data_IF_918045547638
#
_entry.id   IF_918045547638
#
_cell.length_a   1.000
_cell.length_b   1.000
_cell.length_c   1.000
_cell.angle_alpha   90.00
_cell.angle_beta   90.00
_cell.angle_gamma   90.00
#
_symmetry.space_group_name_H-M   'P 1'
#
loop_
_entity.id
_entity.type
_entity.pdbx_description
1 polymer ?
#
# COMPACT_ATOMS: atom_id res chain seq x y z
N UNK A 1 -5.49 -21.29 2.97
CA UNK A 1 -4.69 -20.67 4.22
C UNK A 1 -5.10 -20.65 5.21
N UNK A 2 -4.63 -21.05 6.38
CA UNK A 2 -5.00 -19.89 7.93
C UNK A 2 -4.68 -18.69 7.83
N UNK A 3 -5.68 -18.43 8.62
CA UNK A 3 -5.31 -16.53 8.36
C UNK A 3 -3.82 -16.35 9.19
N UNK A 4 -3.54 -17.05 10.24
CA UNK A 4 -2.10 -17.05 10.65
C UNK A 4 -0.98 -17.48 9.88
N UNK A 5 -1.05 -17.76 8.76
CA UNK A 5 -0.21 -18.57 7.92
C UNK A 5 0.13 -16.97 6.50
N UNK A 6 -1.04 -16.93 6.66
CA UNK A 6 -1.10 -14.93 5.54
C UNK A 6 -0.37 -14.32 6.21
N UNK A 7 -0.81 -13.96 7.79
CA UNK A 7 0.08 -12.58 8.51
C UNK A 7 1.41 -12.99 8.63
N UNK A 8 1.90 -14.29 8.49
CA UNK A 8 3.15 -14.88 8.94
C UNK A 8 3.99 -14.72 7.60
N UNK A 9 3.50 -14.41 6.47
CA UNK A 9 3.80 -14.75 5.03
C UNK A 9 4.03 -13.20 4.88
N UNK A 10 3.06 -12.22 5.15
CA UNK A 10 2.96 -10.97 4.83
C UNK A 10 4.53 -10.10 6.11
N UNK A 11 4.47 -10.83 7.28
CA UNK A 11 5.40 -10.06 8.06
C UNK A 11 7.07 -10.70 7.87
N UNK A 12 6.80 -11.69 6.97
CA UNK A 12 8.25 -12.42 6.53
C UNK A 12 8.99 -11.33 5.04
N UNK A 13 7.70 -11.19 4.08
CA UNK A 13 7.74 -10.45 3.17
C UNK A 13 8.15 -8.70 3.94
N UNK A 14 7.68 -7.88 4.68
CA UNK A 14 8.01 -6.84 4.75
C UNK A 14 9.36 -6.95 5.68
N UNK A 15 9.65 -8.16 5.98
CA UNK A 15 11.11 -7.96 6.76
C UNK A 15 12.56 -8.34 5.61
N UNK A 16 12.00 -8.93 4.35
CA UNK A 16 12.65 -9.43 3.65
C UNK A 16 12.78 -8.20 1.87
N UNK A 17 11.77 -7.59 2.25
CA UNK A 17 11.83 -6.61 1.01
C UNK A 17 12.09 -4.93 1.19
N UNK A 18 14.06 -5.12 1.79
CA UNK A 18 14.16 -3.99 2.06
C UNK A 18 15.05 -3.51 0.88
N UNK A 19 14.94 -2.37 0.56
CA UNK A 19 15.94 -1.45 -0.46
C UNK A 19 17.01 -1.11 0.10
N UNK A 20 18.30 -1.25 -0.50
CA UNK A 20 19.57 -0.24 0.06
C UNK A 20 19.08 0.91 0.04
N UNK A 21 18.23 1.42 -1.48
CA UNK A 21 18.37 2.52 -1.47
C UNK A 21 17.35 2.73 -2.34
N UNK A 22 16.73 4.23 -2.10
CA UNK A 22 15.37 4.26 -3.01
C UNK A 22 15.09 5.49 -3.43
N UNK A 23 14.77 5.67 -4.23
CA UNK A 23 14.99 7.05 -5.73
C UNK A 23 14.56 7.48 -6.39
N UNK A 24 13.98 8.38 -7.22
CA UNK A 24 13.20 8.54 -8.25
C UNK A 24 12.90 7.64 -9.27
N UNK A 25 14.13 6.87 -9.61
CA UNK A 25 14.73 5.63 -10.69
C UNK A 25 13.94 4.68 -10.19
N UNK A 26 14.08 4.00 -8.62
CA UNK A 26 13.56 3.21 -8.38
C UNK A 26 12.38 3.26 -8.48
N UNK A 27 11.69 3.87 -7.91
CA UNK A 27 9.85 4.55 -8.06
C UNK A 27 9.25 4.20 -9.50
N UNK A 28 10.60 5.21 -10.00
CA UNK A 28 9.52 4.66 -11.57
C UNK A 28 10.01 4.01 -12.10
N UNK A 29 10.79 2.49 -12.13
CA UNK A 29 10.89 1.25 -12.45
C UNK A 29 9.86 0.16 -11.71
N UNK A 30 9.65 0.75 -10.62
CA UNK A 30 8.71 -0.42 -9.73
C UNK A 30 7.32 -0.15 -10.79
N UNK A 31 6.97 1.00 -10.23
CA UNK A 31 5.69 1.95 -11.06
C UNK A 31 5.17 1.41 -12.65
N UNK A 32 6.00 1.52 -13.35
CA UNK A 32 5.81 0.71 -14.88
C UNK A 32 5.90 -0.65 -14.68
N UNK A 33 7.13 -1.50 -14.04
CA UNK A 33 6.70 -3.13 -14.32
C UNK A 33 4.98 -3.34 -13.12
N UNK A 34 4.69 -2.20 -12.04
CA UNK A 34 3.30 -2.32 -12.04
C UNK A 34 2.37 -2.47 -13.05
N UNK A 35 2.63 -1.06 -13.69
CA UNK A 35 1.50 -0.81 -14.92
C UNK A 35 1.72 -1.98 -15.97
N UNK A 36 2.78 -2.00 -16.69
CA UNK A 36 2.81 -3.11 -17.29
C UNK A 36 1.83 -4.39 -17.00
N UNK A 37 2.62 -4.95 -16.07
CA UNK A 37 1.38 -5.57 -15.45
C UNK A 37 -0.09 -5.72 -15.62
N UNK A 38 -0.29 -4.75 -15.32
CA UNK A 38 -1.79 -4.16 -14.83
C UNK A 38 -2.26 -3.87 -16.15
N UNK A 39 -2.11 -3.53 -17.65
CA UNK A 39 -2.28 -3.99 -18.89
C UNK A 39 -2.36 -5.18 -19.24
N UNK A 40 -1.18 -5.53 -19.61
CA UNK A 40 -1.23 -6.42 -19.88
C UNK A 40 -2.46 -7.65 -19.49
N UNK A 41 -2.15 -7.60 -18.25
CA UNK A 41 -4.21 -8.21 -17.32
C UNK A 41 -5.04 -7.68 -17.13
N UNK A 42 -5.36 -6.52 -17.86
CA UNK A 42 -6.37 -5.59 -18.22
C UNK A 42 -7.05 -5.54 -16.59
N UNK A 43 -6.18 -4.59 -15.84
CA UNK A 43 -6.84 -4.66 -14.27
C UNK A 43 -6.72 -3.11 -14.58
N UNK A 44 -8.30 -3.07 -14.12
CA UNK A 44 -9.05 -1.29 -13.69
C UNK A 44 -7.97 -0.76 -12.34
N UNK A 45 -7.04 -1.01 -12.44
CA UNK A 45 -6.18 -0.45 -11.36
C UNK A 45 -5.39 1.20 -10.73
N UNK A 46 -4.89 1.60 -10.34
CA UNK A 46 -4.53 2.74 -10.17
C UNK A 46 -3.43 2.46 -9.36
N UNK A 47 -2.13 3.02 -9.88
CA UNK A 47 -0.58 2.98 -9.00
C UNK A 47 -0.20 4.25 -8.06
N UNK A 48 -0.18 4.63 -6.91
CA UNK A 48 0.90 6.05 -6.58
C UNK A 48 1.66 5.51 -5.50
N UNK A 49 2.89 5.69 -5.79
CA UNK A 49 4.19 5.25 -4.91
C UNK A 49 4.72 6.48 -4.49
N UNK A 50 5.01 6.82 -3.39
CA UNK A 50 5.56 8.33 -3.11
C UNK A 50 6.01 7.85 -1.70
N UNK A 51 7.03 8.36 -1.16
CA UNK A 51 7.90 8.89 0.11
C UNK A 51 6.48 9.77 0.93
N UNK A 52 7.04 9.69 2.68
CA UNK A 52 5.21 10.67 2.94
C UNK A 52 5.33 11.58 2.98
N UNK A 53 6.73 12.20 2.40
CA UNK A 53 6.46 13.86 1.65
C UNK A 53 6.01 14.52 0.24
N UNK A 54 6.16 13.82 -0.59
CA UNK A 54 5.84 13.68 -1.83
C UNK A 54 5.50 12.39 -3.30
N UNK A 55 5.05 12.55 -3.76
CA UNK A 55 4.65 11.19 -5.02
C UNK A 55 6.02 11.35 -6.20
N UNK A 56 6.17 10.25 -6.18
CA UNK A 56 7.28 10.04 -7.04
C UNK A 56 6.84 8.76 -8.40
N UNK A 57 5.58 8.18 -8.24
CA UNK A 57 4.76 7.59 -9.05
C UNK A 57 3.37 7.60 -9.39
N UNK A 58 2.91 7.79 -10.20
CA UNK A 58 0.75 7.45 -10.44
C UNK A 58 0.92 6.94 -11.78
N UNK A 59 0.19 5.91 -12.25
CA UNK A 59 -0.60 6.01 -13.38
C UNK A 59 -1.80 5.00 -12.67
N UNK A 60 -3.12 5.73 -13.80
CA UNK A 60 -4.09 4.88 -14.05
C UNK A 60 -4.79 4.18 -15.02
N UNK A 61 -5.12 2.76 -14.25
CA UNK A 61 -5.35 2.02 -16.12
C UNK A 61 -6.71 2.24 -16.51
N UNK A 62 -6.87 2.06 -17.85
CA UNK A 62 -8.23 2.11 -18.46
C UNK A 62 -9.31 1.19 -17.48
N UNK A 63 -10.64 1.76 -17.18
CA UNK A 63 -11.48 1.49 -16.65
C UNK A 63 -11.20 1.45 -14.78
N UNK A 64 -10.26 2.27 -14.17
CA UNK A 64 -10.02 3.07 -13.18
C UNK A 64 -10.92 4.32 -13.44
N UNK A 65 -11.41 4.41 -12.43
CA UNK A 65 -12.02 5.88 -11.63
C UNK A 65 -11.83 6.73 -10.99
N UNK A 66 -12.41 7.81 -10.29
CA UNK A 66 -11.66 8.57 -9.61
C UNK A 66 -12.42 8.36 -7.99
N UNK A 67 -12.93 7.53 -7.54
CA UNK A 67 -12.85 6.75 -6.18
C UNK A 67 -11.67 5.89 -5.76
N UNK A 68 -10.84 5.60 -6.60
CA UNK A 68 -9.29 4.77 -6.97
C UNK A 68 -8.28 5.61 -6.28
N UNK A 69 -8.18 6.65 -6.32
CA UNK A 69 -7.46 7.99 -5.85
C UNK A 69 -7.56 7.76 -4.41
N UNK A 70 -9.00 8.19 -4.02
CA UNK A 70 -9.40 8.60 -2.23
C UNK A 70 -8.90 7.13 -1.64
N UNK A 71 -9.36 5.68 -2.14
CA UNK A 71 -9.13 4.75 -1.39
C UNK A 71 -7.20 4.05 -1.64
N UNK A 72 -6.31 4.74 -2.32
CA UNK A 72 -5.09 4.60 -2.06
C UNK A 72 -4.86 5.50 -1.13
N UNK A 73 -5.48 6.83 -1.17
CA UNK A 73 -4.45 7.74 0.12
C UNK A 73 -5.05 7.59 1.15
N UNK A 74 -6.10 6.55 1.54
CA UNK A 74 -6.44 6.27 2.79
C UNK A 74 -5.77 4.75 3.54
N UNK A 75 -5.36 4.26 1.89
CA UNK A 75 -4.46 2.66 2.66
C UNK A 75 -2.98 3.77 2.80
N UNK A 76 -2.51 4.77 1.96
CA UNK A 76 -1.47 5.34 2.40
C UNK A 76 -1.11 5.55 3.29
N UNK A 77 -2.64 6.54 4.07
CA UNK A 77 -2.38 6.90 5.53
C UNK A 77 -1.77 5.99 6.68
N UNK A 78 -2.92 4.49 6.45
CA UNK A 78 -2.76 3.15 7.42
C UNK A 78 -0.73 2.82 7.34
N UNK A 79 -0.77 2.62 5.79
CA UNK A 79 0.80 2.39 6.00
C UNK A 79 1.83 3.49 6.84
N UNK A 80 1.74 4.70 6.45
CA UNK A 80 2.13 6.24 7.05
C UNK A 80 1.57 5.85 8.64
N UNK A 81 0.58 5.99 9.13
CA UNK A 81 0.72 5.39 10.72
C UNK A 81 1.44 4.31 11.31
N UNK A 82 1.14 2.98 10.67
CA UNK A 82 1.13 1.91 11.35
C UNK A 82 2.42 1.05 10.71
N UNK A 83 2.95 1.73 9.90
CA UNK A 83 4.66 1.02 9.43
C UNK A 83 4.08 -0.37 8.81
N UNK A 84 3.37 -0.88 8.04
CA UNK A 84 2.77 -2.27 7.94
C UNK A 84 1.90 -2.20 7.13
N UNK A 85 2.41 -3.08 5.83
CA UNK A 85 1.17 -3.22 5.02
C UNK A 85 -0.20 -2.80 4.94
N UNK A 86 -1.03 -2.36 4.36
CA UNK A 86 -2.49 -2.40 4.58
C UNK A 86 -3.20 -4.01 4.78
N UNK A 87 -2.37 -4.65 4.17
CA UNK A 87 -3.30 -6.76 3.99
C UNK A 87 -2.96 -7.15 5.46
N UNK A 88 -1.86 -6.80 5.47
CA UNK A 88 -1.59 -7.35 7.15
C UNK A 88 -2.67 -6.22 8.36
N UNK A 89 -2.69 -5.05 8.22
CA UNK A 89 -3.86 -4.71 8.96
C UNK A 89 -5.40 -4.82 9.18
N UNK A 90 -5.75 -5.59 7.89
CA UNK A 90 -7.21 -5.69 7.68
C UNK A 90 -6.74 -7.49 8.45
N UNK A 91 -5.85 -8.64 8.12
CA UNK A 91 -6.09 -9.51 8.53
C UNK A 91 -5.98 -9.52 10.34
N UNK A 92 -4.91 -8.84 10.87
CA UNK A 92 -4.47 -8.21 12.37
C UNK A 92 -5.86 -7.98 12.82
N UNK A 93 -6.58 -6.98 12.16
CA UNK A 93 -7.94 -6.61 13.03
C UNK A 93 -9.32 -7.23 12.55
N UNK A 94 -9.24 -7.93 11.55
CA UNK A 94 -10.45 -8.55 11.11
C UNK A 94 -12.05 -7.45 11.76
N UNK A 95 -11.87 -6.62 10.93
CA UNK A 95 -13.28 -5.65 11.26
C UNK A 95 -13.80 -5.84 10.07
N UNK A 96 -15.04 -6.44 9.88
CA UNK A 96 -16.19 -6.47 8.80
C UNK A 96 -16.69 -4.96 8.22
N UNK A 97 -16.60 -4.26 8.60
CA UNK A 97 -16.40 -3.11 8.42
C UNK A 97 -15.29 -2.09 7.88
N UNK A 98 -14.19 -1.99 8.21
CA UNK A 98 -13.02 -2.18 6.89
C UNK A 98 -12.93 -1.24 8.12
N UNK A 99 -13.26 -0.31 9.54
CA UNK A 99 -13.09 0.64 10.14
C UNK A 99 -11.61 0.45 11.00
N UNK A 100 -10.91 1.27 11.66
CA UNK A 100 -10.17 0.94 12.68
C UNK A 100 -11.34 1.35 14.01
N UNK A 101 -11.02 0.57 15.24
CA UNK A 101 -11.74 0.80 16.40
C UNK A 101 -12.06 2.29 16.87
N UNK A 102 -12.84 2.93 17.40
CA UNK A 102 -13.19 4.09 18.00
C UNK A 102 -12.05 4.72 18.68
N UNK A 103 -11.95 3.86 19.71
CA UNK A 103 -10.40 4.16 20.38
C UNK A 103 -8.99 4.56 19.97
N UNK A 104 -8.39 4.48 18.61
CA UNK A 104 -7.58 4.05 17.90
C UNK A 104 -7.56 6.44 17.12
N UNK A 105 -8.80 6.62 17.23
CA UNK A 105 -8.71 8.70 16.70
C UNK A 105 -8.47 8.36 15.17
N UNK A 106 -8.22 7.44 14.80
CA UNK A 106 -8.73 7.29 13.36
C UNK A 106 -9.82 7.53 12.38
N UNK A 107 -10.22 8.69 11.52
CA UNK A 107 -11.31 8.88 11.01
C UNK A 107 -11.90 8.29 10.08
N UNK A 108 -12.66 7.11 9.84
CA UNK A 108 -12.94 6.49 8.70
C UNK A 108 -12.40 7.21 6.88
N UNK A 109 -13.26 8.59 6.91
CA UNK A 109 -12.93 9.69 5.65
C UNK A 109 -11.01 9.10 5.16
N UNK A 110 -10.29 9.23 6.34
CA UNK A 110 -8.58 9.51 6.13
C UNK A 110 -8.52 7.70 6.04
N UNK A 111 -8.57 6.84 6.61
CA UNK A 111 -8.40 5.62 6.91
C UNK A 111 -9.04 4.01 6.79
N UNK A 112 -8.38 2.72 6.13
CA UNK A 112 -9.40 1.97 5.95
C UNK A 112 -8.50 0.62 5.79
N UNK A 113 -9.14 -0.39 6.65
CA UNK A 113 -8.74 -1.93 6.42
C UNK A 113 -9.31 -2.16 5.01
N UNK A 114 -8.15 -2.16 3.80
CA UNK A 114 -7.89 -2.38 2.84
C UNK A 114 -6.94 -3.12 2.19
N UNK A 115 -6.86 -3.87 1.55
CA UNK A 115 -5.36 -4.07 0.90
C UNK A 115 -5.04 -3.36 -0.07
N UNK A 116 -3.63 -3.48 -0.52
CA UNK A 116 -3.18 -2.68 -1.73
C UNK A 116 -1.81 -2.08 -1.19
N UNK A 117 -2.03 -1.32 -0.05
CA UNK A 117 -0.21 -0.56 0.70
C UNK A 117 0.63 -1.14 1.35
N UNK A 118 1.77 -0.93 0.43
CA UNK A 118 3.11 -2.07 1.02
C UNK A 118 3.88 -1.14 1.30
N UNK A 119 4.77 -1.43 2.39
CA UNK A 119 5.46 -0.26 2.78
C UNK A 119 6.98 -0.04 1.98
N UNK A 120 7.77 1.08 1.54
CA UNK A 120 8.79 1.42 1.13
C UNK A 120 9.79 1.42 2.27
N UNK A 121 10.32 0.17 2.73
CA UNK A 121 11.43 -0.09 3.81
C UNK A 121 13.03 0.28 3.06
N UNK A 122 13.38 1.18 3.70
CA UNK A 122 15.40 1.31 3.16
C UNK A 122 16.42 1.01 4.03
N UNK A 123 17.16 -0.16 4.22
CA UNK A 123 18.29 -0.48 5.04
C UNK A 123 18.58 0.81 5.84
N UNK A 124 18.40 1.01 7.16
CA UNK A 124 19.05 2.02 8.33
C UNK A 124 18.30 3.18 8.05
N UNK A 125 17.07 3.15 7.56
CA UNK A 125 16.35 4.34 7.80
C UNK A 125 14.86 3.78 8.02
N UNK A 126 14.51 2.62 7.96
CA UNK A 126 13.16 2.19 8.15
C UNK A 126 12.20 2.49 6.97
N UNK A 127 10.65 2.38 7.43
CA UNK A 127 10.00 2.59 6.31
C UNK A 127 9.64 3.97 5.99
N UNK A 128 10.12 4.61 4.99
CA UNK A 128 10.29 5.86 4.34
C UNK A 128 8.61 6.18 3.45
N UNK A 129 7.89 5.38 2.86
CA UNK A 129 7.41 5.50 1.97
C UNK A 129 6.29 4.35 1.85
N UNK A 130 5.39 4.25 0.59
CA UNK A 130 4.71 3.09 0.31
C UNK A 130 4.44 2.96 -0.96
N UNK A 131 4.05 2.04 -1.67
CA UNK A 131 3.25 1.55 -2.99
C UNK A 131 2.20 1.24 -2.65
N UNK A 132 0.88 2.08 -3.40
CA UNK A 132 -0.17 1.46 -2.52
C UNK A 132 -1.01 1.17 -4.57
N UNK A 133 -1.71 0.51 -4.39
CA UNK A 133 -3.02 -0.30 -5.55
C UNK A 133 -4.17 -0.04 -5.37
N UNK A 134 -4.99 0.65 -6.23
CA UNK A 134 -6.04 0.44 -6.33
C UNK A 134 -6.91 0.37 -7.05
N UNK A 135 -8.47 -0.44 -7.01
CA UNK A 135 -9.08 -1.44 -7.91
C UNK A 135 -10.41 -1.35 -7.38
#
# INVERSE_FOLDING_TARGET
MAVADDIALIQKQEAELVFPAFDEAVAFKIGSAIRDRALAENLPIIVDIRTFDRPLFYAAMPGSNASNPDWARRKINVVRRFLKSTYRMVLEQQRPDRSFKPGEGLDISDYVLAGGGFPVTVKGAGVIGVIAVSG
#
